data_IF_115702675993
#
_entry.id   IF_115702675993
#
_cell.length_a   1.000
_cell.length_b   1.000
_cell.length_c   1.000
_cell.angle_alpha   90.00
_cell.angle_beta   90.00
_cell.angle_gamma   90.00
#
_symmetry.space_group_name_H-M   'P 1'
#
loop_
_entity.id
_entity.type
_entity.pdbx_description
1 polymer ?
#
# COMPACT_ATOMS: atom_id res chain seq x y z
N UNK A 1 -17.48 -14.65 9.45
CA UNK A 1 -18.72 -13.32 9.65
C UNK A 1 -17.79 -11.91 9.62
N UNK A 2 -18.61 -11.09 8.98
CA UNK A 2 -17.09 -9.85 8.27
C UNK A 2 -16.18 -9.09 9.89
N UNK A 3 -17.34 -9.02 11.08
CA UNK A 3 -16.55 -8.50 12.19
C UNK A 3 -15.87 -9.54 12.82
N UNK A 4 -16.25 -11.24 12.66
CA UNK A 4 -15.27 -11.97 13.44
C UNK A 4 -13.66 -11.99 12.74
N UNK A 5 -14.08 -12.48 11.20
CA UNK A 5 -12.66 -12.15 10.15
C UNK A 5 -12.09 -11.19 10.27
N UNK A 6 -12.72 -9.71 10.56
CA UNK A 6 -11.53 -8.62 10.82
C UNK A 6 -10.88 -9.31 12.38
N UNK A 7 -11.38 -9.09 13.41
CA UNK A 7 -11.00 -9.55 14.42
C UNK A 7 -9.87 -11.04 14.83
N UNK A 8 -10.36 -11.69 13.72
CA UNK A 8 -9.20 -12.80 13.44
C UNK A 8 -8.26 -12.50 12.44
N UNK A 9 -8.32 -11.46 11.89
CA UNK A 9 -6.93 -11.05 10.96
C UNK A 9 -5.92 -9.56 11.66
N UNK A 10 -7.02 -9.27 12.28
CA UNK A 10 -6.24 -8.30 13.57
C UNK A 10 -5.42 -9.18 14.34
N UNK A 11 -5.84 -10.24 15.25
CA UNK A 11 -5.12 -10.35 16.66
C UNK A 11 -3.93 -11.39 15.96
N UNK A 12 -4.53 -12.08 14.96
CA UNK A 12 -2.90 -13.00 13.89
C UNK A 12 -2.10 -11.65 14.08
N UNK A 13 -2.49 -10.30 12.85
CA UNK A 13 -1.69 -9.43 12.54
C UNK A 13 -0.47 -9.03 14.07
N UNK A 14 -1.03 -9.06 15.47
CA UNK A 14 -0.64 -8.82 16.22
C UNK A 14 0.09 -10.38 16.88
N UNK A 15 0.01 -11.11 16.49
CA UNK A 15 1.32 -12.94 16.71
C UNK A 15 2.24 -12.58 16.16
N UNK A 16 2.27 -12.20 14.83
CA UNK A 16 2.85 -12.80 13.68
C UNK A 16 4.42 -12.43 13.86
N UNK A 17 4.84 -11.15 14.76
CA UNK A 17 6.19 -10.52 15.10
C UNK A 17 6.62 -12.06 16.14
N UNK A 18 5.49 -12.26 16.82
CA UNK A 18 6.53 -13.71 17.83
C UNK A 18 5.94 -15.32 17.05
N UNK A 19 5.61 -15.30 16.39
CA UNK A 19 4.81 -16.53 15.43
C UNK A 19 4.64 -15.93 13.84
N UNK A 20 5.71 -16.06 13.03
CA UNK A 20 5.64 -15.65 11.94
C UNK A 20 4.78 -16.65 11.09
N UNK A 21 4.35 -17.80 11.46
CA UNK A 21 3.88 -18.73 10.62
C UNK A 21 2.27 -18.35 10.49
N UNK A 22 2.04 -17.38 11.80
CA UNK A 22 0.54 -17.31 11.30
C UNK A 22 0.15 -16.41 10.44
N UNK A 23 0.93 -15.69 9.60
CA UNK A 23 1.38 -14.53 8.68
C UNK A 23 0.29 -15.12 7.38
N UNK A 24 0.25 -16.37 7.34
CA UNK A 24 -0.45 -17.03 5.89
C UNK A 24 -2.31 -17.04 6.28
N UNK A 25 -2.18 -17.44 7.35
CA UNK A 25 -3.17 -17.46 8.40
C UNK A 25 -4.30 -15.88 8.24
N UNK A 26 -3.16 -15.19 8.77
CA UNK A 26 -3.83 -13.67 9.10
C UNK A 26 -4.24 -12.94 7.43
N UNK A 27 -3.28 -13.51 6.64
CA UNK A 27 -3.77 -12.93 5.05
C UNK A 27 -4.94 -13.46 4.44
N UNK A 28 -5.10 -14.64 4.59
CA UNK A 28 -6.17 -15.70 4.22
C UNK A 28 -7.23 -15.43 5.06
N UNK A 29 -7.78 -15.12 6.44
CA UNK A 29 -8.31 -13.98 7.19
C UNK A 29 -8.90 -12.55 6.42
N UNK A 30 -7.82 -11.88 5.94
CA UNK A 30 -8.05 -10.64 5.28
C UNK A 30 -8.67 -10.60 4.41
N UNK A 31 -8.25 -11.53 3.41
CA UNK A 31 -8.64 -12.03 1.93
C UNK A 31 -10.25 -12.52 2.37
N UNK A 32 -10.45 -12.79 3.36
CA UNK A 32 -11.60 -13.90 3.46
C UNK A 32 -12.74 -12.44 3.81
N UNK A 33 -12.44 -11.73 4.04
CA UNK A 33 -13.26 -10.19 4.65
C UNK A 33 -14.00 -9.47 3.51
N UNK A 34 -15.67 -9.91 3.72
CA UNK A 34 -16.36 -9.49 1.87
C UNK A 34 -16.59 -7.91 2.03
N UNK A 35 -16.49 -7.16 3.27
CA UNK A 35 -16.27 -5.63 2.97
C UNK A 35 -15.30 -5.18 2.76
N UNK A 36 -14.37 -4.20 1.74
CA UNK A 36 -13.41 -3.59 1.35
C UNK A 36 -12.90 -2.80 2.18
N UNK A 37 -13.82 -2.32 3.19
CA UNK A 37 -13.50 -1.09 4.01
C UNK A 37 -12.55 -2.12 4.96
N UNK A 38 -13.58 -2.96 5.37
CA UNK A 38 -12.81 -3.74 6.69
C UNK A 38 -11.57 -4.67 6.21
N UNK A 39 -11.51 -5.42 5.08
CA UNK A 39 -10.66 -6.19 4.36
C UNK A 39 -8.96 -4.84 4.19
N UNK A 40 -9.54 -3.90 3.37
CA UNK A 40 -7.96 -2.74 3.74
C UNK A 40 -7.67 -2.41 4.94
N UNK A 41 -8.37 -2.21 5.86
CA UNK A 41 -7.79 -2.11 7.12
C UNK A 41 -6.98 -2.97 7.62
N UNK A 42 -7.84 -4.48 7.54
CA UNK A 42 -6.87 -5.73 7.88
C UNK A 42 -5.72 -5.98 7.14
N UNK A 43 -5.70 -5.90 6.04
CA UNK A 43 -4.55 -5.88 5.14
C UNK A 43 -3.17 -4.81 5.14
N UNK A 44 -3.78 -3.19 5.44
CA UNK A 44 -2.90 -1.98 5.91
C UNK A 44 -2.12 -2.42 6.97
N UNK A 45 -3.04 -3.41 8.32
CA UNK A 45 -2.44 -3.82 9.42
C UNK A 45 -1.30 -4.71 9.56
N UNK A 46 -1.65 -5.93 8.63
CA UNK A 46 -0.78 -6.57 8.33
C UNK A 46 0.40 -6.29 7.09
N UNK A 47 0.94 -4.96 6.63
CA UNK A 47 1.82 -4.95 5.82
C UNK A 47 2.81 -4.52 6.37
N UNK A 48 3.09 -4.29 7.41
CA UNK A 48 4.60 -4.70 8.29
C UNK A 48 5.21 -5.65 8.50
N UNK A 49 4.40 -6.82 8.04
CA UNK A 49 4.89 -8.24 8.54
C UNK A 49 4.77 -9.01 6.70
N UNK A 50 3.96 -8.02 5.65
CA UNK A 50 3.84 -8.98 4.61
C UNK A 50 5.39 -8.81 3.57
N UNK A 51 6.30 -8.19 4.07
CA UNK A 51 7.71 -8.59 3.20
C UNK A 51 7.76 -9.93 2.37
N UNK A 52 7.53 -11.25 3.74
CA UNK A 52 7.94 -12.08 3.34
C UNK A 52 7.34 -12.90 2.20
N UNK A 53 6.05 -12.59 2.32
CA UNK A 53 4.30 -13.06 1.25
C UNK A 53 3.78 -11.75 0.44
N UNK A 54 4.94 -10.90 -0.14
CA UNK A 54 4.61 -9.98 -0.78
C UNK A 54 3.55 -9.82 -2.10
N UNK A 55 3.99 -11.00 -2.57
CA UNK A 55 3.14 -11.47 -3.98
C UNK A 55 2.00 -11.87 -3.49
N UNK A 56 1.30 -12.30 -2.18
CA UNK A 56 0.00 -12.17 -2.25
C UNK A 56 -0.73 -11.24 -1.48
N UNK A 57 0.16 -10.71 -0.78
CA UNK A 57 0.06 -9.00 -0.45
C UNK A 57 -0.67 -8.11 -1.76
N UNK A 58 0.04 -8.16 -2.69
CA UNK A 58 -0.26 -7.41 -4.02
C UNK A 58 -1.68 -8.33 -4.44
N UNK A 59 -2.00 -9.40 -4.31
CA UNK A 59 -2.94 -10.10 -4.89
C UNK A 59 -3.86 -9.86 -4.09
N UNK A 60 -3.84 -9.82 -2.69
CA UNK A 60 -4.75 -9.50 -1.97
C UNK A 60 -5.37 -8.12 -2.19
N UNK A 61 -4.62 -7.14 -2.13
CA UNK A 61 -4.73 -5.54 -2.68
C UNK A 61 -5.41 -5.26 -4.03
N UNK A 62 -5.20 -6.45 -4.90
CA UNK A 62 -5.67 -6.36 -6.35
C UNK A 62 -7.21 -6.56 -6.47
N UNK A 63 -7.47 -7.70 -4.95
CA UNK A 63 -8.48 -8.13 -4.60
C UNK A 63 -10.21 -7.20 -4.29
N UNK A 64 -9.35 -5.75 -4.07
CA UNK A 64 -10.42 -5.00 -3.41
C UNK A 64 -10.80 -4.34 -4.64
N UNK A 65 -12.30 -4.57 -4.68
CA UNK A 65 -13.10 -3.72 -4.98
C UNK A 65 -13.06 -2.05 -5.66
N UNK A 66 -13.16 -1.49 -3.80
CA UNK A 66 -13.14 -0.14 -4.02
C UNK A 66 -12.37 0.40 -4.72
N UNK A 67 -11.67 1.64 -5.38
CA UNK A 67 -10.03 1.97 -5.53
C UNK A 67 -9.56 2.77 -4.33
N UNK A 68 -10.50 2.98 -3.33
CA UNK A 68 -9.64 3.98 -2.31
C UNK A 68 -9.38 2.71 -1.78
N UNK A 69 -9.94 2.26 -1.51
CA UNK A 69 -9.75 1.13 0.16
C UNK A 69 -8.39 0.64 -0.95
N UNK A 70 -8.03 0.56 -1.67
CA UNK A 70 -7.36 -0.80 -2.65
C UNK A 70 -5.94 0.24 -2.63
N UNK A 71 -6.23 1.72 -2.75
CA UNK A 71 -4.88 2.53 -3.00
C UNK A 71 -4.52 2.80 -1.46
N UNK A 72 -5.44 2.70 -0.44
CA UNK A 72 -4.77 2.50 1.06
C UNK A 72 -4.05 1.14 1.16
N UNK A 73 -4.59 0.28 0.92
CA UNK A 73 -3.43 -0.97 0.75
C UNK A 73 -2.13 -0.57 0.33
N UNK A 74 -1.93 -0.29 -1.17
CA UNK A 74 -1.00 0.53 -1.82
C UNK A 74 -0.01 0.79 -1.08
N UNK A 75 -0.47 2.24 -0.83
CA UNK A 75 -0.04 3.22 -0.12
C UNK A 75 1.01 2.37 1.78
N UNK A 76 -0.04 1.55 2.30
CA UNK A 76 0.69 0.75 3.32
C UNK A 76 2.11 0.26 3.01
N UNK A 77 1.84 -0.89 2.02
CA UNK A 77 2.84 -1.67 1.23
C UNK A 77 3.95 -0.91 0.95
N UNK A 78 3.70 0.58 0.53
CA UNK A 78 4.84 1.15 -0.10
C UNK A 78 6.25 1.25 1.45
N UNK A 79 5.52 1.07 2.59
CA UNK A 79 6.38 1.48 3.69
C UNK A 79 7.40 0.13 3.67
N UNK A 80 6.95 -1.22 3.26
CA UNK A 80 7.60 -2.26 3.56
C UNK A 80 8.17 -2.91 2.08
N UNK A 81 7.73 -2.12 1.03
CA UNK A 81 8.50 -2.63 -0.38
C UNK A 81 9.88 -2.00 -0.90
N UNK A 82 10.66 -2.48 -1.02
CA UNK A 82 12.07 -1.76 -1.88
C UNK A 82 11.69 -1.55 -2.91
N UNK A 83 11.20 -0.17 -3.17
CA UNK A 83 10.87 0.45 -4.38
C UNK A 83 11.64 0.58 -5.59
N UNK A 84 13.41 0.64 -5.17
CA UNK A 84 14.20 0.57 -5.82
C UNK A 84 14.73 -0.72 -6.64
N UNK A 85 14.04 -1.87 -6.42
CA UNK A 85 14.29 -3.48 -6.96
C UNK A 85 13.16 -3.90 -7.49
N UNK A 86 11.73 -2.96 -7.61
CA UNK A 86 10.68 -3.80 -7.94
C UNK A 86 10.39 -3.50 -9.70
N UNK A 87 9.83 -4.40 -10.73
CA UNK A 87 9.59 -3.89 -11.77
C UNK A 87 9.05 -2.68 -12.22
N UNK A 88 8.84 -2.40 -13.15
CA UNK A 88 8.41 -1.07 -13.99
C UNK A 88 7.19 -0.96 -14.11
N UNK A 89 6.55 -2.32 -14.27
CA UNK A 89 5.15 -2.30 -14.60
C UNK A 89 4.71 -2.49 -12.95
N UNK A 90 4.86 -3.01 -11.97
CA UNK A 90 4.78 -2.72 -10.54
C UNK A 90 4.71 -1.13 -10.27
N UNK A 91 5.96 -0.48 -10.65
CA UNK A 91 6.03 0.90 -10.38
C UNK A 91 5.01 1.84 -10.62
N UNK A 92 4.46 1.63 -12.26
CA UNK A 92 2.74 2.04 -13.27
C UNK A 92 1.61 1.43 -12.18
N UNK A 93 1.97 0.05 -11.73
CA UNK A 93 0.81 -0.25 -11.36
C UNK A 93 0.33 0.75 -9.53
N UNK A 94 1.33 0.88 -8.80
CA UNK A 94 1.43 1.79 -7.33
C UNK A 94 1.22 2.94 -8.12
N UNK A 95 1.46 3.67 -8.65
CA UNK A 95 1.42 4.81 -8.84
C UNK A 95 -0.07 5.22 -9.81
N UNK A 96 -0.85 4.17 -10.62
CA UNK A 96 -1.88 4.32 -10.74
C UNK A 96 -3.17 4.34 -9.32
N UNK A 97 -2.99 2.95 -8.66
CA UNK A 97 -3.51 3.25 -7.46
C UNK A 97 -3.35 3.87 -6.51
N UNK A 98 -2.70 4.87 -6.17
CA UNK A 98 -1.99 6.12 -5.43
C UNK A 98 -3.08 7.13 -6.27
N UNK A 99 -3.09 7.35 -7.21
CA UNK A 99 -3.72 8.67 -8.01
C UNK A 99 -5.25 8.32 -7.35
N UNK A 100 -5.89 7.30 -6.97
CA UNK A 100 -7.43 7.26 -6.21
C UNK A 100 -7.11 7.69 -4.47
N UNK A 101 -6.09 8.05 -4.07
CA UNK A 101 -6.46 8.72 -2.77
C UNK A 101 -6.70 10.03 -2.68
N UNK A 102 -6.92 10.38 -1.83
CA UNK A 102 -7.29 12.05 -1.62
C UNK A 102 -6.12 12.75 -1.45
N UNK A 103 -6.42 14.19 -2.10
CA UNK A 103 -4.50 14.98 -2.36
C UNK A 103 -3.82 14.89 -0.68
N UNK A 104 -4.44 14.88 0.42
CA UNK A 104 -3.61 15.19 1.61
C UNK A 104 -2.93 13.11 1.59
N UNK A 105 -3.64 12.45 1.25
CA UNK A 105 -2.92 10.51 1.55
C UNK A 105 -1.64 10.77 0.67
N UNK A 106 -2.37 11.54 -0.72
CA UNK A 106 -1.16 11.01 -1.83
C UNK A 106 -0.05 11.76 -1.39
N UNK A 107 -0.19 13.04 -1.12
CA UNK A 107 1.35 14.19 -0.62
C UNK A 107 1.60 13.27 0.18
N UNK A 108 1.51 11.95 1.37
CA UNK A 108 1.91 12.15 2.16
C UNK A 108 2.39 10.60 1.95
N UNK A 109 2.36 9.57 0.52
CA UNK A 109 3.22 8.80 -0.17
C UNK A 109 4.33 9.26 -0.57
N UNK A 110 4.05 10.77 -1.44
CA UNK A 110 5.50 11.44 -2.44
C UNK A 110 6.62 10.57 -1.41
N UNK A 111 7.22 11.19 0.06
CA UNK A 111 8.50 10.79 0.35
C UNK A 111 8.69 9.60 0.33
N UNK A 112 7.69 8.84 0.48
CA UNK A 112 7.73 7.05 0.29
C UNK A 112 8.29 6.88 -0.96
N UNK A 113 8.10 7.64 -1.99
CA UNK A 113 8.12 7.21 -3.60
C UNK A 113 9.49 7.63 -3.47
N UNK A 114 10.32 8.48 -2.86
CA UNK A 114 11.41 9.45 -2.91
C UNK A 114 13.11 8.42 -3.88
N UNK A 115 12.92 7.40 -2.90
CA UNK A 115 14.32 6.78 -3.50
C UNK A 115 13.86 6.06 -4.46
N UNK A 116 12.86 5.30 -5.07
CA UNK A 116 12.87 5.11 -6.41
C UNK A 116 12.68 6.37 -7.39
N UNK A 117 12.04 7.41 -6.62
CA UNK A 117 12.15 8.56 -8.09
C UNK A 117 13.61 8.62 -8.29
N UNK A 118 14.60 9.01 -7.20
CA UNK A 118 15.60 9.04 -7.57
C UNK A 118 16.79 8.24 -8.15
N UNK A 119 16.38 6.58 -8.00
CA UNK A 119 17.14 5.40 -8.44
C UNK A 119 16.76 5.54 -9.84
N UNK A 120 14.61 6.00 -10.18
CA UNK A 120 14.93 6.09 -11.86
C UNK A 120 15.17 7.01 -12.44
N UNK A 121 15.72 8.11 -12.58
CA UNK A 121 15.58 9.45 -12.81
C UNK A 121 16.82 10.20 -12.04
N UNK A 122 17.33 9.91 -10.52
CA UNK A 122 18.16 11.32 -10.12
C UNK A 122 17.49 12.19 -9.18
N UNK A 123 18.29 12.54 -8.54
CA UNK A 123 17.66 14.00 -7.50
C UNK A 123 17.11 15.17 -8.15
N UNK A 124 17.38 14.98 -9.52
CA UNK A 124 16.80 16.27 -10.81
C UNK A 124 15.44 15.44 -10.93
N UNK A 125 15.15 14.06 -11.46
CA UNK A 125 13.63 13.91 -11.36
C UNK A 125 13.19 13.90 -10.04
N UNK A 126 13.23 14.08 -8.88
CA UNK A 126 12.68 14.12 -7.63
C UNK A 126 12.66 15.95 -7.21
N UNK A 127 12.89 16.59 -7.73
CA UNK A 127 13.09 17.96 -8.10
C UNK A 127 12.47 18.50 -9.31
N UNK A 128 11.90 17.59 -10.07
CA UNK A 128 10.64 18.27 -11.10
C UNK A 128 9.23 17.44 -10.87
N UNK A 129 9.45 16.52 -9.92
CA UNK A 129 7.91 15.89 -9.42
C UNK A 129 7.72 16.79 -8.39
N UNK A 130 8.65 17.71 -7.27
CA UNK A 130 8.60 18.53 -6.40
C UNK A 130 7.25 19.38 -6.98
N UNK A 131 8.08 20.38 -8.31
CA UNK A 131 7.81 21.45 -8.75
C UNK A 131 6.20 21.05 -9.64
N UNK A 132 6.26 19.88 -10.29
CA UNK A 132 5.46 20.02 -10.62
C UNK A 132 3.82 19.73 -10.16
N UNK A 133 3.88 18.91 -8.63
CA UNK A 133 2.75 19.13 -7.72
C UNK A 133 2.93 20.42 -7.15
N UNK A 134 4.09 21.32 -7.01
CA UNK A 134 3.22 23.01 -6.39
C UNK A 134 2.73 23.65 -7.58
N UNK A 135 3.38 23.24 -8.69
CA UNK A 135 2.40 24.02 -9.96
C UNK A 135 0.82 23.74 -10.01
N UNK A 136 0.42 22.16 -10.18
CA UNK A 136 -1.00 21.53 -10.05
C UNK A 136 -1.32 22.52 -8.70
N UNK A 137 -0.81 22.78 -7.14
CA UNK A 137 -1.43 22.88 -6.32
C UNK A 137 -1.62 24.64 -6.26
N UNK A 138 -0.84 25.54 -7.24
CA UNK A 138 -1.27 26.73 -7.53
C UNK A 138 -2.01 27.34 -8.77
N UNK A 139 -2.16 26.33 -9.38
CA UNK A 139 -3.19 26.49 -10.13
C UNK A 139 -4.91 26.50 -10.16
N UNK A 140 -5.30 25.98 -8.54
CA UNK A 140 -6.22 25.70 -8.68
C UNK A 140 -6.44 26.90 -6.66
N UNK A 141 -6.05 27.86 -7.10
CA UNK A 141 -6.54 29.00 -6.09
C UNK A 141 -6.82 29.94 -7.53
#
# INVERSE_FOLDING_TARGET
GIQDDYYRAHALSQLAPHLPEVLEEALAAARGIQDDYYRADALSQLAPHLPEVLEEALAAARGIQDDYYRAKVFSSLLSVIDLTSIEFQLWCEILHNLSYHYRYELLGDIPKLSDAIIALGGTEALGATARAIQSVCQQWR
#
